data_IF_679873838295
#
_entry.id   IF_679873838295
#
_cell.length_a   1.000
_cell.length_b   1.000
_cell.length_c   1.000
_cell.angle_alpha   90.00
_cell.angle_beta   90.00
_cell.angle_gamma   90.00
#
_symmetry.space_group_name_H-M   'P 1'
#
loop_
_entity.id
_entity.type
_entity.pdbx_description
1 polymer ?
#
# COMPACT_ATOMS: atom_id res chain seq x y z
N UNK A 1 -0.38 21.16 49.60
CA UNK A 1 -1.05 21.34 48.63
C UNK A 1 0.01 21.29 47.59
N UNK A 2 1.51 22.00 47.18
CA UNK A 2 2.27 21.94 46.49
C UNK A 2 2.64 21.15 45.66
N UNK A 3 2.86 20.04 46.31
CA UNK A 3 3.20 18.41 45.99
C UNK A 3 2.20 17.49 45.84
N UNK A 4 0.93 17.97 46.03
CA UNK A 4 -0.15 17.11 45.25
C UNK A 4 -0.72 17.69 43.61
N UNK A 5 -0.88 19.08 43.85
CA UNK A 5 -0.83 19.53 42.51
C UNK A 5 0.61 19.37 41.67
N UNK A 6 1.68 19.13 42.03
CA UNK A 6 2.90 18.62 40.99
C UNK A 6 2.78 17.30 40.71
N UNK A 7 2.42 16.17 41.63
CA UNK A 7 1.84 14.93 40.79
C UNK A 7 0.84 15.03 39.94
N UNK A 8 -0.14 15.77 40.21
CA UNK A 8 -1.53 15.43 39.44
C UNK A 8 -1.13 16.26 37.79
N UNK A 9 -0.15 17.27 37.82
CA UNK A 9 0.38 17.56 36.53
C UNK A 9 1.35 16.73 36.17
N UNK A 10 2.18 15.70 36.93
CA UNK A 10 2.98 14.46 36.04
C UNK A 10 1.90 13.66 35.49
N UNK A 11 1.23 13.16 36.05
CA UNK A 11 0.46 12.16 35.25
C UNK A 11 -0.56 12.37 34.51
N UNK A 12 -0.95 13.60 34.21
CA UNK A 12 -1.87 14.14 33.29
C UNK A 12 -0.39 14.33 31.65
N UNK A 13 0.55 14.99 31.71
CA UNK A 13 1.71 14.38 30.98
C UNK A 13 1.71 13.18 30.40
N UNK A 14 1.97 12.29 31.38
CA UNK A 14 2.02 11.00 31.04
C UNK A 14 0.74 10.26 30.42
N UNK A 15 -0.31 10.97 30.85
CA UNK A 15 -1.38 10.53 30.24
C UNK A 15 -1.40 11.13 28.52
N UNK A 16 -1.44 11.77 28.36
CA UNK A 16 -0.90 12.71 27.07
C UNK A 16 -0.06 12.27 25.98
N UNK A 17 0.42 11.08 26.18
CA UNK A 17 1.79 10.18 25.22
C UNK A 17 0.58 9.70 24.17
N UNK A 18 -0.01 10.30 23.52
CA UNK A 18 -0.76 9.16 22.30
C UNK A 18 0.38 8.40 21.40
N UNK A 19 0.33 7.00 21.29
CA UNK A 19 1.01 6.35 20.17
C UNK A 19 1.09 7.40 18.80
N UNK A 20 2.26 7.56 18.39
CA UNK A 20 2.25 8.42 16.67
C UNK A 20 2.53 7.29 16.16
N UNK A 21 1.36 6.69 15.44
CA UNK A 21 1.12 5.66 14.40
C UNK A 21 2.27 6.56 13.29
N UNK A 22 2.88 5.75 13.35
CA UNK A 22 3.72 6.28 11.82
C UNK A 22 3.36 5.97 10.42
N UNK A 23 3.20 6.74 9.73
CA UNK A 23 2.65 6.68 8.19
C UNK A 23 3.22 6.47 7.58
N UNK A 24 3.47 6.08 6.39
CA UNK A 24 4.26 5.48 4.99
C UNK A 24 2.91 5.80 3.85
N UNK A 25 3.48 6.79 3.32
CA UNK A 25 2.39 6.91 2.38
C UNK A 25 3.38 6.73 0.67
N UNK A 26 3.43 6.13 -0.35
CA UNK A 26 3.42 6.23 -1.50
C UNK A 26 2.51 6.29 -2.43
N UNK A 27 3.52 7.25 -3.30
CA UNK A 27 2.86 8.65 -4.63
C UNK A 27 3.28 7.96 -5.65
N UNK A 28 4.47 7.32 -5.93
CA UNK A 28 4.82 7.78 -7.53
C UNK A 28 6.55 6.45 -6.98
N UNK A 29 5.76 5.30 -7.08
CA UNK A 29 6.74 4.19 -6.50
C UNK A 29 6.40 3.46 -7.88
N UNK A 30 7.61 3.14 -8.61
CA UNK A 30 7.46 2.49 -10.01
C UNK A 30 7.87 0.81 -9.84
N UNK A 31 8.14 0.51 -8.69
CA UNK A 31 8.77 -0.99 -8.43
C UNK A 31 10.40 -0.58 -8.67
N UNK A 32 11.05 -2.28 -8.45
CA UNK A 32 12.28 -2.44 -8.60
C UNK A 32 12.49 -4.20 -8.19
N UNK A 33 13.76 -4.15 -8.10
CA UNK A 33 13.89 -5.30 -7.45
C UNK A 33 12.81 -6.28 -6.90
N UNK A 34 12.75 -7.20 -6.57
CA UNK A 34 11.23 -7.84 -6.54
C UNK A 34 12.07 -8.26 -4.91
N UNK A 35 13.27 -8.87 -4.11
CA UNK A 35 14.08 -8.85 -3.30
C UNK A 35 13.59 -7.32 -2.28
N UNK A 36 13.96 -6.82 -2.80
CA UNK A 36 14.41 -5.25 -2.05
C UNK A 36 13.21 -4.77 -1.15
N UNK A 37 11.84 -5.00 -2.38
CA UNK A 37 10.99 -4.81 -1.22
C UNK A 37 9.87 -5.36 -0.91
N UNK A 38 10.52 -7.06 -0.95
CA UNK A 38 10.06 -7.99 0.38
C UNK A 38 10.86 -7.55 1.54
N UNK A 39 12.13 -7.45 1.81
CA UNK A 39 12.99 -6.97 2.88
C UNK A 39 12.20 -5.60 3.36
N UNK A 40 12.00 -4.59 2.47
CA UNK A 40 11.64 -3.63 2.78
C UNK A 40 10.39 -3.07 3.72
N UNK A 41 8.95 -4.54 3.03
CA UNK A 41 8.00 -4.52 3.56
C UNK A 41 7.94 -5.56 4.39
N UNK A 42 8.77 -6.19 4.89
CA UNK A 42 8.65 -7.28 6.28
C UNK A 42 9.23 -6.38 7.57
N UNK A 43 9.96 -4.99 7.01
CA UNK A 43 10.02 -4.04 8.44
C UNK A 43 9.00 -3.48 8.91
N UNK A 44 7.48 -2.71 7.16
CA UNK A 44 6.86 -2.13 7.54
C UNK A 44 5.34 -3.08 8.64
N UNK A 45 5.74 -3.88 8.19
CA UNK A 45 4.90 -5.75 8.81
C UNK A 45 5.23 -5.27 10.14
N UNK A 46 7.08 -5.52 10.61
CA UNK A 46 6.96 -5.62 11.96
C UNK A 46 6.52 -4.25 12.79
N UNK A 47 6.92 -3.42 12.00
CA UNK A 47 7.45 -1.49 12.42
C UNK A 47 5.47 -1.35 13.20
N UNK A 48 4.56 -2.04 12.61
CA UNK A 48 3.22 -1.70 12.72
C UNK A 48 2.89 -0.17 12.19
N UNK A 49 3.70 -0.02 11.27
CA UNK A 49 2.96 1.17 10.83
C UNK A 49 2.00 1.01 9.41
N UNK A 50 1.31 2.65 9.91
CA UNK A 50 0.20 2.33 8.43
C UNK A 50 0.59 2.74 7.27
N UNK A 51 0.21 2.28 6.08
CA UNK A 51 0.58 2.42 4.44
C UNK A 51 -0.86 3.47 4.09
N UNK A 52 -0.99 4.59 3.41
CA UNK A 52 -1.29 5.14 2.67
C UNK A 52 -0.95 4.87 1.30
N UNK A 53 -1.75 4.50 0.24
CA UNK A 53 -1.38 4.25 -1.23
C UNK A 53 -2.25 5.76 -1.80
N UNK A 54 -1.16 7.03 -2.45
CA UNK A 54 -1.60 8.02 -3.13
C UNK A 54 -1.30 8.36 -4.15
N UNK A 55 -1.10 7.10 -5.26
CA UNK A 55 -0.77 7.53 -6.45
C UNK A 55 -0.26 6.29 -6.90
N UNK A 56 0.92 6.40 -7.92
CA UNK A 56 1.62 5.08 -8.26
C UNK A 56 1.90 4.10 -7.69
N UNK A 57 1.89 3.00 -7.63
CA UNK A 57 2.61 1.74 -7.01
C UNK A 57 2.24 0.83 -7.56
N UNK A 58 3.41 0.92 -8.60
CA UNK A 58 3.54 -0.48 -9.83
C UNK A 58 4.89 -1.49 -9.08
N UNK A 59 4.23 -2.73 -10.27
CA UNK A 59 5.32 -3.71 -10.20
C UNK A 59 5.32 -4.39 -8.58
N UNK A 60 6.71 -4.54 -8.48
CA UNK A 60 7.22 -4.92 -6.98
C UNK A 60 7.01 -3.71 -5.90
N UNK A 61 6.38 -2.66 -6.17
CA UNK A 61 5.62 -1.49 -4.99
C UNK A 61 4.62 -2.09 -4.49
N UNK A 62 4.18 -3.12 -5.35
CA UNK A 62 2.04 -4.06 -5.00
C UNK A 62 2.19 -5.11 -4.05
N UNK A 63 4.22 -5.28 -3.35
CA UNK A 63 3.96 -6.71 -2.32
C UNK A 63 2.99 -6.08 -1.48
N UNK A 64 3.33 -4.98 -1.25
CA UNK A 64 2.90 -4.00 0.25
C UNK A 64 1.70 -4.86 0.25
N UNK A 65 0.71 -5.21 -0.85
CA UNK A 65 -1.11 -5.55 -0.68
C UNK A 65 -0.65 -6.51 0.05
N UNK A 66 -0.04 -7.83 -0.07
CA UNK A 66 0.15 -8.81 0.70
C UNK A 66 0.87 -8.97 2.09
N UNK A 67 2.15 -7.88 2.10
CA UNK A 67 3.57 -7.69 3.24
C UNK A 67 2.48 -7.76 4.61
N UNK A 68 1.25 -6.17 4.31
CA UNK A 68 1.29 -5.13 5.40
C UNK A 68 -0.35 -5.73 5.77
N UNK A 69 -0.62 -5.82 6.98
CA UNK A 69 -1.74 -5.96 6.95
C UNK A 69 -3.60 -5.03 6.38
N UNK A 70 -4.59 -5.99 6.11
CA UNK A 70 -5.54 -4.99 4.67
C UNK A 70 -5.99 -4.16 5.63
N UNK A 71 -6.13 -3.96 6.94
CA UNK A 71 -6.68 -2.93 8.28
C UNK A 71 -6.00 -2.07 8.25
N UNK A 72 -4.49 -1.92 7.59
CA UNK A 72 -3.00 -1.06 8.17
C UNK A 72 -3.13 -0.40 6.64
N UNK A 73 -3.71 -0.61 5.18
CA UNK A 73 -3.86 0.09 3.92
C UNK A 73 -4.67 0.75 3.77
N UNK A 74 -4.56 1.98 3.24
CA UNK A 74 -5.85 2.67 3.25
C UNK A 74 -5.41 3.11 1.46
N UNK A 75 -6.25 3.35 0.92
CA UNK A 75 -6.07 4.18 -0.42
C UNK A 75 -6.78 5.67 -1.06
N UNK A 76 -6.02 6.33 -1.62
CA UNK A 76 -6.45 8.13 -1.53
C UNK A 76 -7.57 7.77 -3.15
N UNK A 77 -8.17 8.71 -3.66
CA UNK A 77 -8.80 8.79 -4.89
C UNK A 77 -7.93 8.90 -5.73
N UNK A 78 -6.77 9.35 -5.56
CA UNK A 78 -5.12 9.44 -6.51
C UNK A 78 -4.88 8.02 -6.97
N UNK A 79 -4.49 6.93 -5.62
CA UNK A 79 -4.14 5.57 -5.94
C UNK A 79 -4.33 5.14 -7.09
N UNK A 80 -3.25 4.38 -8.00
CA UNK A 80 -3.39 3.60 -9.07
C UNK A 80 -2.15 2.90 -8.55
N UNK A 81 -2.50 1.08 -9.08
CA UNK A 81 -2.09 -0.17 -8.93
C UNK A 81 -1.42 -0.37 -9.71
N UNK A 82 -0.16 -0.99 -10.31
CA UNK A 82 0.09 -1.42 -11.73
C UNK A 82 0.54 -2.54 -11.63
N UNK A 83 0.02 -3.34 -12.66
CA UNK A 83 -0.02 -4.88 -12.23
C UNK A 83 0.67 -5.62 -13.68
N UNK A 84 2.38 -6.49 -13.71
CA UNK A 84 2.55 -6.80 -15.26
C UNK A 84 3.49 -7.68 -14.51
N UNK A 85 3.74 -8.26 -15.57
CA UNK A 85 4.96 -10.14 -15.70
C UNK A 85 6.43 -9.31 -15.11
N UNK A 86 6.50 -9.80 -14.55
CA UNK A 86 8.20 -9.78 -13.83
C UNK A 86 9.14 -10.19 -15.12
N UNK A 87 10.38 -9.00 -15.11
CA UNK A 87 11.04 -9.32 -16.37
C UNK A 87 12.81 -8.93 -15.67
N UNK A 88 13.87 -9.59 -16.24
CA UNK A 88 15.20 -9.50 -16.42
C UNK A 88 15.75 -9.18 -17.51
N UNK A 89 17.23 -8.37 -17.21
CA UNK A 89 17.52 -7.75 -18.66
C UNK A 89 18.11 -8.80 -19.67
N UNK A 90 17.98 -8.91 -20.53
CA UNK A 90 18.30 -10.11 -21.69
C UNK A 90 19.89 -9.43 -22.40
N UNK A 91 20.57 -10.44 -23.11
CA UNK A 91 21.90 -9.99 -23.59
C UNK A 91 22.47 -8.39 -23.85
N UNK A 92 21.09 -7.88 -24.74
CA UNK A 92 21.09 -6.44 -25.22
C UNK A 92 20.56 -5.82 -24.08
N UNK A 93 19.98 -5.56 -22.93
CA UNK A 93 19.42 -4.59 -21.99
C UNK A 93 18.01 -4.28 -22.18
N UNK A 94 17.10 -5.59 -23.20
CA UNK A 94 16.17 -5.58 -23.29
C UNK A 94 15.13 -6.65 -22.20
N UNK A 95 14.15 -5.98 -22.00
CA UNK A 95 13.38 -6.47 -20.58
C UNK A 95 12.71 -8.02 -21.58
N UNK A 96 13.38 -8.95 -20.64
CA UNK A 96 12.26 -10.54 -21.16
C UNK A 96 12.01 -10.73 -20.29
N UNK A 97 10.92 -11.03 -20.27
CA UNK A 97 9.78 -11.89 -19.17
C UNK A 97 10.29 -12.94 -18.14
N UNK A 98 10.39 -12.65 -17.17
CA UNK A 98 10.80 -14.23 -16.06
C UNK A 98 9.34 -14.93 -15.37
N UNK A 99 9.38 -15.98 -15.91
CA UNK A 99 7.69 -16.70 -15.53
C UNK A 99 8.04 -17.37 -14.20
N UNK A 100 9.31 -17.62 -13.56
CA UNK A 100 9.36 -18.01 -11.95
C UNK A 100 8.91 -16.99 -11.38
N UNK A 101 9.91 -15.58 -11.87
CA UNK A 101 9.49 -14.56 -10.81
C UNK A 101 8.24 -13.36 -11.02
N UNK A 102 7.42 -13.60 -11.91
CA UNK A 102 6.11 -13.36 -12.18
C UNK A 102 5.62 -14.39 -11.21
N UNK A 103 5.42 -15.68 -11.09
CA UNK A 103 4.48 -16.49 -10.20
C UNK A 103 5.06 -16.19 -9.13
N UNK A 104 6.24 -15.74 -8.51
CA UNK A 104 6.75 -15.29 -7.23
C UNK A 104 5.76 -14.24 -6.44
N UNK A 105 6.27 -13.34 -7.76
CA UNK A 105 4.92 -11.80 -7.81
C UNK A 105 3.40 -12.02 -7.38
N UNK A 106 2.89 -12.75 -8.33
CA UNK A 106 1.82 -12.95 -8.31
C UNK A 106 1.43 -13.95 -7.05
N UNK A 107 1.64 -14.74 -6.23
CA UNK A 107 1.81 -15.44 -4.78
C UNK A 107 1.62 -14.70 -3.95
N UNK A 108 2.32 -13.85 -4.44
CA UNK A 108 2.61 -12.57 -3.00
C UNK A 108 1.07 -11.28 -2.70
N UNK A 109 0.54 -11.63 -4.04
CA UNK A 109 -0.84 -10.91 -3.73
C UNK A 109 -2.02 -11.84 -3.29
N UNK A 110 -2.83 -10.43 -2.02
CA UNK A 110 -3.73 -11.19 -1.77
C UNK A 110 -5.19 -11.64 -2.51
N UNK A 111 -5.89 -12.85 -1.67
CA UNK A 111 -7.26 -13.36 -3.09
C UNK A 111 -7.93 -12.55 -3.98
N UNK A 112 -8.32 -11.20 -3.58
CA UNK A 112 -9.34 -10.65 -4.44
C UNK A 112 -8.41 -9.80 -5.51
N UNK A 113 -7.48 -9.12 -5.23
CA UNK A 113 -6.18 -8.84 -6.33
C UNK A 113 -5.87 -9.97 -7.18
N UNK A 114 -5.18 -10.84 -6.67
CA UNK A 114 -5.45 -12.59 -7.83
C UNK A 114 -6.52 -12.78 -8.41
N UNK A 115 -7.65 -12.56 -7.89
CA UNK A 115 -9.12 -12.77 -8.88
C UNK A 115 -9.10 -11.52 -9.95
N UNK A 116 -9.11 -10.60 -9.45
CA UNK A 116 -9.12 -9.51 -10.36
C UNK A 116 -7.90 -9.42 -11.93
N UNK A 117 -6.51 -10.14 -11.27
CA UNK A 117 -5.91 -9.65 -12.14
C UNK A 117 -5.97 -11.30 -13.06
N UNK A 118 -6.32 -12.35 -12.64
CA UNK A 118 -6.37 -13.76 -13.24
C UNK A 118 -7.82 -13.07 -14.38
N UNK A 119 -8.91 -12.69 -13.89
CA UNK A 119 -10.24 -11.95 -14.77
C UNK A 119 -9.94 -11.23 -15.69
N UNK A 120 -8.25 -10.84 -15.68
CA UNK A 120 -7.81 -9.89 -16.95
C UNK A 120 -7.01 -10.72 -17.68
N UNK A 121 -6.82 -11.80 -17.70
CA UNK A 121 -6.02 -12.92 -18.56
C UNK A 121 -4.55 -12.86 -17.46
N UNK A 122 -4.35 -12.52 -16.53
CA UNK A 122 -2.67 -13.07 -15.79
C UNK A 122 -2.09 -11.74 -15.81
N UNK A 123 -0.86 -12.04 -15.32
CA UNK A 123 0.46 -11.08 -15.31
C UNK A 123 1.18 -11.53 -16.89
N UNK A 124 1.15 -10.11 -17.51
CA UNK A 124 1.48 -9.97 -18.59
C UNK A 124 2.92 -8.80 -18.82
N UNK A 125 3.33 -9.03 -20.24
CA UNK A 125 4.55 -7.34 -20.30
C UNK A 125 3.25 -6.34 -20.46
N UNK A 126 2.07 -6.58 -20.23
CA UNK A 126 1.21 -5.25 -20.71
C UNK A 126 0.76 -5.03 -18.96
N UNK A 127 0.63 -3.89 -18.98
CA UNK A 127 0.45 -3.05 -17.55
C UNK A 127 -0.56 -3.16 -17.29
N UNK A 128 -1.34 -3.93 -15.92
CA UNK A 128 -2.92 -3.80 -15.75
C UNK A 128 -2.91 -2.77 -14.49
N UNK A 129 -4.22 -1.64 -14.75
CA UNK A 129 -4.21 -0.52 -13.43
C UNK A 129 -5.38 -0.95 -12.96
N UNK A 130 -5.24 -0.76 -11.64
CA UNK A 130 -6.71 -0.95 -10.26
C UNK A 130 -6.71 -0.04 -9.69
N UNK A 131 -7.58 1.44 -10.13
CA UNK A 131 -8.02 2.46 -9.38
C UNK A 131 -9.50 3.00 -9.34
N UNK A 132 -9.39 4.15 -8.87
CA UNK A 132 -11.20 4.84 -8.61
C UNK A 132 -12.27 3.06 -7.71
N UNK A 133 -13.28 3.16 -7.81
CA UNK A 133 -14.08 2.56 -7.32
C UNK A 133 -13.27 1.05 -6.99
N UNK A 134 -13.50 0.20 -8.29
CA UNK A 134 -12.77 -0.91 -8.02
C UNK A 134 -11.73 -1.06 -7.13
N UNK A 135 -10.79 -0.09 -7.14
CA UNK A 135 -9.88 -0.70 -6.04
C UNK A 135 -10.71 -0.34 -4.55
N UNK A 136 -11.49 1.14 -4.54
CA UNK A 136 -11.76 1.14 -3.48
C UNK A 136 -13.20 -0.01 -2.91
N UNK A 137 -13.91 -0.84 -3.51
CA UNK A 137 -14.10 -1.84 -3.13
C UNK A 137 -13.19 -2.89 -2.79
N UNK A 138 -12.03 -3.08 -2.90
CA UNK A 138 -11.25 -3.68 -2.07
C UNK A 138 -10.47 -2.97 -0.73
N UNK A 139 -10.07 -1.99 -0.64
CA UNK A 139 -9.53 -1.00 0.14
C UNK A 139 -10.22 -0.11 0.58
N UNK A 140 -10.41 -0.09 1.71
CA UNK A 140 -10.62 1.66 2.32
C UNK A 140 -10.19 2.64 2.05
N UNK A 141 -11.13 3.49 1.84
CA UNK A 141 -10.16 5.26 1.99
C UNK A 141 -10.05 5.40 2.62
N UNK A 142 -8.85 6.20 2.74
CA UNK A 142 -8.13 7.20 3.84
C UNK A 142 -8.87 8.19 4.60
N UNK A 143 -9.25 8.40 5.57
CA UNK A 143 -9.67 9.32 6.30
C UNK A 143 -10.06 11.07 5.96
N UNK A 144 -8.68 10.90 5.65
CA UNK A 144 -8.77 12.42 5.06
C UNK A 144 -9.53 12.43 3.18
N UNK A 145 -9.76 11.58 2.68
CA UNK A 145 -10.50 11.67 1.40
C UNK A 145 -11.50 11.10 1.81
N UNK A 146 -12.23 10.62 3.01
CA UNK A 146 -13.65 10.19 3.26
C UNK A 146 -13.96 11.15 3.91
N UNK A 147 -13.48 11.99 4.49
CA UNK A 147 -14.10 13.40 4.88
C UNK A 147 -14.09 14.52 3.38
N UNK A 148 -13.14 14.37 3.01
CA UNK A 148 -13.15 15.33 1.63
C UNK A 148 -14.18 14.83 0.36
N UNK A 149 -14.56 13.52 0.38
CA UNK A 149 -15.73 13.30 -0.15
C UNK A 149 -17.19 13.09 -0.04
N UNK A 150 -17.27 12.73 1.72
CA UNK A 150 -18.45 13.04 1.79
C UNK A 150 -18.81 14.50 1.84
N UNK A 151 -18.13 15.64 2.43
CA UNK A 151 -18.39 17.14 2.07
C UNK A 151 -18.69 17.28 0.61
N UNK A 152 -17.87 16.77 -0.29
CA UNK A 152 -18.55 17.02 -1.89
C UNK A 152 -19.70 16.90 -1.93
N UNK A 153 -20.59 18.20 -2.38
CA UNK A 153 -22.29 18.26 -3.18
C UNK A 153 -21.89 17.56 -4.14
N UNK A 154 -23.17 16.44 -4.12
CA UNK A 154 -23.41 15.35 -5.32
C UNK A 154 -23.68 16.07 -6.55
N UNK A 155 -22.79 16.06 -7.38
CA UNK A 155 -23.13 16.48 -8.55
C UNK A 155 -23.96 15.84 -9.89
N UNK A 156 -25.15 17.32 -10.17
CA UNK A 156 -26.49 16.88 -10.45
C UNK A 156 -25.94 16.73 -11.84
#
# INVERSE_FOLDING_TARGET
MKLVTGLLAAVLLLAGVGASQAVVRIADDRGGRIGTYVDRYQGLRTSGETVIIDGLCASACTIVLGAVPHDRICVTSHANLGFHAAWDFGANGRAITNPEATQMLYSMYPPPVRRWIAARGGLTQRMLFLRGKQLQAMYRPCYLDAQASSNKPASR
#
